data_IF_231902228194
#
_entry.id   IF_231902228194
#
_cell.length_a   1.000
_cell.length_b   1.000
_cell.length_c   1.000
_cell.angle_alpha   90.00
_cell.angle_beta   90.00
_cell.angle_gamma   90.00
#
_symmetry.space_group_name_H-M   'P 1'
#
loop_
_entity.id
_entity.type
_entity.pdbx_description
1 polymer ?
#
# COMPACT_ATOMS: atom_id res chain seq x y z
N UNK A 1 14.30 28.54 15.40
CA UNK A 1 13.26 28.04 14.61
C UNK A 1 12.57 28.29 13.67
N UNK A 2 13.84 27.96 12.74
CA UNK A 2 13.73 27.45 10.91
C UNK A 2 13.36 26.24 10.57
N UNK A 3 14.88 25.55 11.41
CA UNK A 3 15.26 24.16 11.30
C UNK A 3 13.98 23.21 11.69
N UNK A 4 13.27 23.15 12.71
CA UNK A 4 12.45 22.57 13.21
C UNK A 4 11.29 22.19 12.41
N UNK A 5 10.95 23.24 11.94
CA UNK A 5 9.67 23.12 10.80
C UNK A 5 10.34 22.52 9.38
N UNK A 6 11.56 22.74 9.25
CA UNK A 6 12.15 21.92 8.13
C UNK A 6 12.14 20.60 7.65
N UNK A 7 12.31 20.04 9.42
CA UNK A 7 12.82 18.97 9.98
C UNK A 7 11.49 17.90 10.27
N UNK A 8 10.27 18.49 10.50
CA UNK A 8 9.05 17.98 10.62
C UNK A 8 8.29 17.93 9.33
N UNK A 9 8.43 18.67 8.34
CA UNK A 9 8.07 18.86 6.92
C UNK A 9 8.96 17.28 6.11
N UNK A 10 9.78 17.10 6.53
CA UNK A 10 10.69 16.06 5.63
C UNK A 10 10.07 14.61 6.64
N UNK A 11 10.43 14.47 7.84
CA UNK A 11 9.66 13.70 8.43
C UNK A 11 8.21 13.10 8.98
N UNK A 12 7.50 14.33 8.24
CA UNK A 12 6.02 14.05 8.03
C UNK A 12 6.08 13.19 6.27
N UNK A 13 6.72 13.92 5.31
CA UNK A 13 7.03 13.46 4.08
C UNK A 13 7.49 11.88 4.08
N UNK A 14 8.57 11.96 4.38
CA UNK A 14 8.88 10.52 4.48
C UNK A 14 8.25 9.35 5.46
N UNK A 15 7.32 9.63 6.47
CA UNK A 15 6.15 9.09 7.17
C UNK A 15 5.03 8.51 6.33
N UNK A 16 4.66 9.11 5.63
CA UNK A 16 3.63 9.04 4.57
C UNK A 16 4.32 8.48 3.05
N UNK A 17 5.13 8.64 2.96
CA UNK A 17 6.14 7.67 1.92
C UNK A 17 5.93 6.57 2.53
N UNK A 18 6.50 6.76 3.52
CA UNK A 18 7.40 4.65 4.37
C UNK A 18 5.76 4.13 4.41
N UNK A 19 4.26 4.62 5.06
CA UNK A 19 3.26 4.35 5.01
C UNK A 19 2.62 3.86 3.90
N UNK A 20 2.35 5.14 2.40
CA UNK A 20 1.88 4.26 1.62
C UNK A 20 3.13 3.64 0.71
N UNK A 21 3.95 3.00 0.59
CA UNK A 21 5.61 2.44 -0.11
C UNK A 21 4.94 0.69 0.93
N UNK A 22 5.46 0.75 2.27
CA UNK A 22 4.86 -0.20 2.95
C UNK A 22 3.60 -0.99 2.79
N UNK A 23 2.48 -0.45 2.74
CA UNK A 23 1.02 -0.81 2.65
C UNK A 23 1.13 -1.69 0.95
N UNK A 24 1.25 -0.55 0.39
CA UNK A 24 1.72 -1.46 -1.51
C UNK A 24 2.69 -2.72 -1.11
N UNK A 25 3.80 -2.53 -0.78
CA UNK A 25 4.10 -4.15 -0.96
C UNK A 25 3.82 -4.45 0.23
N UNK A 26 3.24 -4.90 1.39
CA UNK A 26 2.16 -5.90 2.14
C UNK A 26 1.17 -6.52 1.19
N UNK A 27 0.54 -5.54 0.30
CA UNK A 27 -0.54 -6.07 -0.42
C UNK A 27 0.07 -6.99 -1.89
N UNK A 28 0.94 -6.28 -2.15
CA UNK A 28 1.94 -6.86 -3.57
C UNK A 28 2.63 -8.45 -3.12
N UNK A 29 2.74 -8.69 -2.17
CA UNK A 29 4.13 -9.42 -1.17
C UNK A 29 3.10 -10.79 -0.74
N UNK A 30 1.95 -10.01 0.27
CA UNK A 30 1.50 -10.97 1.38
C UNK A 30 -0.62 -10.73 0.50
N UNK A 31 -0.83 -9.67 0.47
CA UNK A 31 -2.59 -9.68 -0.09
C UNK A 31 -3.07 -10.28 -1.34
N UNK A 32 -2.16 -10.21 -2.75
CA UNK A 32 -2.41 -10.59 -3.69
C UNK A 32 -2.01 -12.06 -3.78
N UNK A 33 -0.83 -12.28 -3.58
CA UNK A 33 -0.97 -14.08 -3.58
C UNK A 33 -1.72 -14.60 -2.48
N UNK A 34 -1.84 -13.81 -1.34
CA UNK A 34 -3.27 -14.46 -0.93
C UNK A 34 -4.45 -14.52 -1.54
N UNK A 35 -5.00 -14.15 -2.33
CA UNK A 35 -6.24 -13.75 -2.80
C UNK A 35 -5.99 -14.23 -4.15
N UNK A 36 -4.93 -14.77 -5.07
CA UNK A 36 -4.26 -15.73 -5.98
C UNK A 36 -4.57 -17.69 -5.65
N UNK A 37 -4.10 -17.70 -4.25
CA UNK A 37 -4.13 -18.59 -3.76
C UNK A 37 -5.49 -19.16 -3.26
N UNK A 38 -6.48 -17.98 -2.85
CA UNK A 38 -8.00 -18.41 -2.57
C UNK A 38 -8.71 -18.60 -3.85
N UNK A 39 -8.36 -17.98 -5.02
CA UNK A 39 -9.17 -17.62 -5.82
C UNK A 39 -8.53 -18.48 -7.20
N UNK A 40 -9.63 -19.62 -7.59
CA UNK A 40 -8.91 -20.14 -8.60
C UNK A 40 -9.23 -19.63 -10.43
N UNK A 41 -9.59 -18.57 -10.44
CA UNK A 41 -10.50 -18.22 -11.68
C UNK A 41 -9.68 -16.91 -11.48
N UNK A 42 -8.91 -15.94 -12.79
CA UNK A 42 -7.94 -15.25 -12.95
C UNK A 42 -8.88 -14.17 -13.65
N UNK A 43 -9.82 -13.73 -13.94
CA UNK A 43 -10.45 -12.85 -14.04
C UNK A 43 -11.25 -12.53 -12.34
N UNK A 44 -11.34 -13.19 -11.64
CA UNK A 44 -11.78 -13.31 -10.35
C UNK A 44 -10.94 -12.49 -9.60
N UNK A 45 -9.49 -13.07 -9.52
CA UNK A 45 -8.41 -12.66 -8.98
C UNK A 45 -8.13 -11.11 -9.22
N UNK A 46 -8.38 -10.87 -10.50
CA UNK A 46 -8.28 -9.17 -10.95
C UNK A 46 -9.59 -8.29 -10.54
N UNK A 47 -10.36 -8.62 -10.40
CA UNK A 47 -11.27 -8.37 -9.65
C UNK A 47 -11.31 -7.33 -8.11
N UNK A 48 -10.80 -8.67 -7.29
CA UNK A 48 -10.57 -8.83 -5.79
C UNK A 48 -9.23 -8.04 -5.56
N UNK A 49 -8.50 -7.83 -6.30
CA UNK A 49 -7.36 -7.62 -6.26
C UNK A 49 -7.38 -6.04 -6.91
N UNK A 50 -7.97 -5.38 -7.74
CA UNK A 50 -8.72 -4.04 -8.13
C UNK A 50 -8.83 -3.42 -6.43
N UNK A 51 -10.32 -4.13 -6.19
CA UNK A 51 -11.12 -3.85 -5.15
C UNK A 51 -10.30 -3.22 -4.01
N UNK A 52 -9.66 -4.38 -3.98
CA UNK A 52 -8.60 -4.48 -2.15
C UNK A 52 -7.87 -3.41 -2.67
N UNK A 53 -7.06 -2.59 -3.50
CA UNK A 53 -6.19 -1.44 -3.93
C UNK A 53 -7.13 -0.50 -3.66
N UNK A 54 -8.82 -0.39 -4.14
CA UNK A 54 -9.24 0.73 -4.08
C UNK A 54 -9.98 0.96 -2.61
N UNK A 55 -10.32 0.31 -1.94
CA UNK A 55 -10.00 0.42 -0.75
C UNK A 55 -9.13 0.76 0.44
N UNK A 56 -7.80 0.39 0.32
CA UNK A 56 -6.77 0.92 0.65
C UNK A 56 -6.12 1.69 0.30
N UNK A 57 -6.10 2.45 -0.92
CA UNK A 57 -5.28 3.51 -1.38
C UNK A 57 -6.61 4.52 -1.87
#
# INVERSE_FOLDING_TARGET
MRKMNQYWRVFATGFCFTLFGLGGLVLSFIVIPVIRLLTKGQKETEYKVQGTIQRSF
#
